data_IF_888230203742
#
_entry.id   IF_888230203742
#
_cell.length_a   1.000
_cell.length_b   1.000
_cell.length_c   1.000
_cell.angle_alpha   90.00
_cell.angle_beta   90.00
_cell.angle_gamma   90.00
#
_symmetry.space_group_name_H-M   'P 1'
#
loop_
_entity.id
_entity.type
_entity.pdbx_description
1 polymer ?
#
# COMPACT_ATOMS: atom_id res chain seq x y z
N UNK A 1 -8.40 7.28 -5.49
CA UNK A 1 -8.36 8.02 -6.83
C UNK A 1 -9.27 8.75 -6.72
N UNK A 2 -8.38 9.91 -7.43
CA UNK A 2 -9.42 11.39 -7.34
C UNK A 2 -10.11 12.08 -8.53
N UNK A 3 -10.96 11.53 -8.16
CA UNK A 3 -12.46 11.63 -9.32
C UNK A 3 -12.60 13.00 -9.80
N UNK A 4 -12.40 13.59 -8.88
CA UNK A 4 -12.69 15.08 -9.11
C UNK A 4 -11.71 15.80 -10.38
N UNK A 5 -10.35 15.16 -10.06
CA UNK A 5 -9.87 15.84 -11.16
C UNK A 5 -9.89 15.32 -12.34
N UNK A 6 -10.56 13.59 -12.66
CA UNK A 6 -10.71 13.58 -13.99
C UNK A 6 -11.89 14.31 -14.91
N UNK A 7 -12.83 14.74 -13.68
CA UNK A 7 -14.15 15.47 -13.73
C UNK A 7 -13.67 16.39 -14.39
N UNK A 8 -12.74 17.71 -13.52
CA UNK A 8 -12.22 18.52 -13.90
C UNK A 8 -11.75 18.88 -15.16
N UNK A 9 -10.99 17.68 -15.35
CA UNK A 9 -10.41 17.43 -16.78
C UNK A 9 -11.04 17.14 -18.16
N UNK A 10 -12.19 16.14 -18.16
CA UNK A 10 -13.48 16.32 -18.46
C UNK A 10 -14.12 18.16 -19.16
N UNK A 11 -14.22 18.48 -18.19
CA UNK A 11 -14.93 19.56 -18.05
C UNK A 11 -14.20 20.65 -18.69
N UNK A 12 -12.74 20.57 -18.47
CA UNK A 12 -11.71 21.61 -19.44
C UNK A 12 -11.86 21.24 -21.11
N UNK A 13 -11.40 20.15 -21.03
CA UNK A 13 -11.75 19.38 -22.33
C UNK A 13 -13.05 20.01 -22.84
N UNK A 14 -14.72 19.98 -22.96
CA UNK A 14 -16.07 20.12 -23.06
C UNK A 14 -15.72 21.45 -23.48
N UNK A 15 -15.18 22.35 -22.02
CA UNK A 15 -15.05 23.54 -22.37
C UNK A 15 -14.25 24.39 -24.04
N UNK A 16 -12.77 23.90 -24.07
CA UNK A 16 -11.83 24.30 -24.46
C UNK A 16 -12.44 23.77 -26.13
N UNK A 17 -13.14 22.54 -26.40
CA UNK A 17 -13.53 22.50 -27.47
C UNK A 17 -14.89 23.43 -27.95
N UNK A 18 -15.78 23.77 -27.10
CA UNK A 18 -16.69 24.78 -27.20
C UNK A 18 -16.13 26.10 -27.97
N UNK A 19 -14.97 26.43 -27.56
CA UNK A 19 -14.05 27.99 -27.65
C UNK A 19 -14.58 28.09 -29.36
N UNK A 20 -13.87 26.99 -30.05
CA UNK A 20 -14.30 27.44 -31.56
C UNK A 20 -15.43 27.71 -31.85
N UNK A 21 -16.65 27.30 -31.52
CA UNK A 21 -17.87 27.42 -31.83
C UNK A 21 -18.59 29.06 -31.21
N UNK A 22 -17.85 29.88 -30.40
CA UNK A 22 -17.69 31.03 -30.07
C UNK A 22 -18.60 31.45 -28.36
N UNK A 23 -18.89 32.28 -27.85
CA UNK A 23 -18.71 32.31 -26.32
C UNK A 23 -19.91 32.09 -25.99
N UNK A 24 -21.13 32.06 -26.83
CA UNK A 24 -22.70 31.46 -26.16
C UNK A 24 -22.78 30.02 -25.97
N UNK A 25 -21.88 29.35 -26.94
CA UNK A 25 -21.39 28.00 -26.95
C UNK A 25 -20.83 27.60 -26.13
N UNK A 26 -19.67 28.48 -25.49
CA UNK A 26 -18.77 28.04 -24.46
C UNK A 26 -19.40 28.00 -22.96
N UNK A 27 -20.28 29.41 -22.69
CA UNK A 27 -21.08 29.40 -21.39
C UNK A 27 -22.17 28.16 -22.05
N UNK A 28 -22.97 27.64 -22.80
CA UNK A 28 -23.73 26.39 -22.89
C UNK A 28 -23.10 25.59 -21.88
N UNK A 29 -21.82 24.83 -22.61
CA UNK A 29 -21.20 23.82 -22.26
C UNK A 29 -20.52 24.39 -20.96
N UNK A 30 -20.14 25.33 -20.42
CA UNK A 30 -19.85 25.36 -18.77
C UNK A 30 -20.82 24.98 -18.20
N UNK A 31 -21.93 25.34 -18.50
CA UNK A 31 -23.96 25.29 -17.64
C UNK A 31 -24.17 23.79 -17.57
N UNK A 32 -23.63 23.15 -18.91
CA UNK A 32 -23.88 21.73 -19.01
C UNK A 32 -23.10 20.73 -18.56
N UNK A 33 -21.50 21.08 -18.73
CA UNK A 33 -20.98 20.08 -17.30
C UNK A 33 -21.03 20.65 -16.04
N UNK A 34 -20.95 21.45 -15.52
CA UNK A 34 -22.06 21.91 -14.13
C UNK A 34 -22.88 20.98 -13.89
N UNK A 35 -23.99 20.87 -14.60
CA UNK A 35 -25.11 20.19 -14.48
C UNK A 35 -24.85 18.78 -14.43
N UNK A 36 -24.08 18.00 -15.36
CA UNK A 36 -23.86 16.62 -15.41
C UNK A 36 -22.91 16.11 -14.67
N UNK A 37 -21.80 17.01 -13.27
CA UNK A 37 -21.28 16.30 -12.45
C UNK A 37 -21.54 15.66 -11.86
N UNK A 38 -22.65 15.86 -10.96
CA UNK A 38 -23.21 14.81 -10.03
C UNK A 38 -23.68 13.61 -10.72
N UNK A 39 -23.89 13.37 -11.85
CA UNK A 39 -24.65 12.17 -12.77
C UNK A 39 -23.03 11.43 -13.62
N UNK A 40 -22.58 11.97 -13.78
CA UNK A 40 -20.82 12.05 -14.23
C UNK A 40 -20.50 10.52 -12.95
N UNK A 41 -20.16 11.13 -11.93
CA UNK A 41 -20.01 11.04 -10.81
C UNK A 41 -20.37 9.83 -10.27
N UNK A 42 -21.85 10.06 -10.21
CA UNK A 42 -22.39 8.71 -9.97
C UNK A 42 -22.58 7.33 -10.74
N UNK A 43 -22.35 7.87 -12.24
CA UNK A 43 -22.19 6.95 -13.40
C UNK A 43 -20.76 5.49 -13.32
N UNK A 44 -19.53 6.58 -12.86
CA UNK A 44 -18.42 6.53 -12.32
C UNK A 44 -18.07 5.67 -11.44
N UNK A 45 -19.00 5.98 -10.37
CA UNK A 45 -18.88 5.08 -9.03
C UNK A 45 -19.82 3.63 -9.46
N UNK A 46 -20.63 3.89 -10.29
CA UNK A 46 -21.18 2.56 -10.60
C UNK A 46 -20.26 1.24 -11.40
N UNK A 47 -19.61 2.04 -12.47
CA UNK A 47 -18.51 1.09 -12.94
C UNK A 47 -17.42 0.64 -12.55
N UNK A 48 -17.04 1.79 -11.73
CA UNK A 48 -15.76 1.76 -10.32
C UNK A 48 -16.24 0.43 -9.78
N UNK A 49 -17.71 0.01 -8.99
CA UNK A 49 -18.27 -0.78 -8.44
C UNK A 49 -18.05 -2.21 -9.07
N UNK A 50 -18.90 -2.33 -10.51
CA UNK A 50 -19.07 -3.42 -11.09
C UNK A 50 -17.50 -3.61 -11.20
N UNK A 51 -16.20 -3.37 -11.85
CA UNK A 51 -14.86 -3.64 -11.86
C UNK A 51 -14.79 -4.03 -10.38
N UNK A 52 -14.93 -3.49 -9.93
CA UNK A 52 -14.27 -4.09 -8.13
C UNK A 52 -14.76 -5.66 -8.24
N UNK A 53 -15.78 -5.91 -8.33
CA UNK A 53 -16.71 -7.07 -8.30
C UNK A 53 -16.17 -8.16 -9.53
N UNK A 54 -15.72 -7.85 -10.53
CA UNK A 54 -15.44 -8.44 -11.47
C UNK A 54 -13.80 -8.82 -11.11
N UNK A 55 -12.65 -7.75 -10.49
CA UNK A 55 -11.51 -7.99 -10.03
C UNK A 55 -11.59 -9.28 -8.91
N UNK A 56 -12.63 -8.93 -8.01
CA UNK A 56 -13.07 -10.14 -6.78
C UNK A 56 -12.87 -10.94 -7.62
N UNK A 57 -13.88 -11.68 -8.40
CA UNK A 57 -13.76 -12.82 -8.88
C UNK A 57 -12.61 -13.34 -9.11
N UNK A 58 -11.42 -12.86 -9.87
CA UNK A 58 -10.48 -13.26 -10.45
C UNK A 58 -9.22 -13.57 -9.45
N UNK A 59 -9.76 -13.05 -8.24
CA UNK A 59 -8.68 -12.82 -6.77
C UNK A 59 -9.22 -13.91 -5.94
N UNK A 60 -8.05 -15.31 -5.90
CA UNK A 60 -8.35 -16.18 -4.59
C UNK A 60 -6.90 -16.78 -4.39
N UNK A 61 -6.12 -16.49 -2.61
CA UNK A 61 -8.22 -15.69 -2.33
C UNK A 61 -7.72 -13.86 -1.53
N UNK A 62 -8.73 -13.71 -2.23
CA UNK A 62 -9.17 -11.83 -2.04
C UNK A 62 -10.39 -11.63 -2.10
N UNK A 63 -10.42 -10.13 -1.48
CA UNK A 63 -11.59 -9.40 -1.80
C UNK A 63 -11.22 -8.18 -2.13
N UNK A 64 -12.02 -7.34 -2.93
CA UNK A 64 -11.42 -5.59 -3.61
C UNK A 64 -13.04 -4.74 -3.70
N UNK A 65 -12.99 -4.26 -2.64
CA UNK A 65 -14.15 -3.23 -1.91
C UNK A 65 -13.53 -1.90 -2.37
N UNK A 66 -14.32 -0.91 -3.32
CA UNK A 66 -14.83 0.72 -3.41
C UNK A 66 -15.41 0.95 -2.00
N UNK A 67 -14.07 1.99 -1.48
CA UNK A 67 -14.69 2.25 -0.07
C UNK A 67 -14.92 3.76 -0.46
N UNK A 68 -15.67 4.27 -0.03
CA UNK A 68 -15.87 5.76 -0.14
C UNK A 68 -15.18 6.71 1.00
N UNK A 69 -14.46 7.27 1.07
CA UNK A 69 -13.71 8.68 2.11
C UNK A 69 -14.33 10.06 1.41
N UNK A 70 -15.20 10.96 2.42
CA UNK A 70 -16.01 11.98 1.40
C UNK A 70 -16.19 11.58 0.55
N UNK A 71 -15.76 12.33 -0.86
CA UNK A 71 -16.41 12.23 -2.12
C UNK A 71 -15.34 11.36 -2.91
N UNK A 72 -13.91 10.80 -1.90
CA UNK A 72 -13.32 10.25 -3.04
C UNK A 72 -13.46 8.41 -2.59
N UNK A 73 -12.97 8.07 -3.96
CA UNK A 73 -13.04 6.61 -3.83
C UNK A 73 -12.15 5.65 -4.04
N UNK A 74 -11.99 4.60 -2.94
CA UNK A 74 -10.69 4.14 -2.27
C UNK A 74 -10.56 2.40 -3.00
N UNK A 75 -9.63 1.82 -2.97
CA UNK A 75 -9.46 0.50 -3.69
C UNK A 75 -9.46 -0.02 -2.53
N UNK A 76 -9.66 -0.89 -1.37
CA UNK A 76 -9.39 -1.57 -0.78
C UNK A 76 -9.81 -3.30 -1.05
N UNK A 77 -8.22 -3.88 -0.63
CA UNK A 77 -8.08 -5.26 -0.71
C UNK A 77 -8.10 -5.63 0.60
N UNK A 78 -8.97 -7.20 0.88
CA UNK A 78 -9.05 -7.84 2.16
C UNK A 78 -8.53 -8.87 1.31
N UNK A 79 -6.94 -9.52 1.77
CA UNK A 79 -7.19 -11.25 1.39
C UNK A 79 -7.17 -11.92 3.26
N UNK A 80 -7.68 -13.29 3.28
CA UNK A 80 -7.99 -13.73 4.53
C UNK A 80 -7.11 -13.70 5.51
N UNK A 81 -7.14 -13.41 6.55
CA UNK A 81 -6.03 -13.07 7.48
C UNK A 81 -5.77 -14.93 7.69
N UNK A 82 -4.65 -15.24 7.43
CA UNK A 82 -4.35 -16.56 8.20
C UNK A 82 -4.20 -16.32 9.67
N UNK A 83 -5.43 -17.25 9.82
CA UNK A 83 -5.29 -17.09 11.37
C UNK A 83 -4.49 -17.81 11.96
N UNK A 84 -3.21 -17.77 13.16
CA UNK A 84 -2.63 -18.27 12.90
C UNK A 84 -2.38 -19.53 13.80
N UNK A 85 -2.56 -20.84 12.40
CA UNK A 85 -2.66 -21.98 13.16
C UNK A 85 -1.33 -22.51 14.63
N UNK A 86 -2.47 -22.69 15.70
CA UNK A 86 -2.08 -22.80 16.84
C UNK A 86 -1.64 -21.36 17.52
N UNK A 87 -2.28 -21.29 18.22
CA UNK A 87 -2.15 -21.32 20.31
C UNK A 87 -1.52 -22.77 19.94
N UNK A 88 -0.15 -22.23 20.02
CA UNK A 88 0.85 -23.73 20.68
C UNK A 88 0.40 -23.92 21.93
N UNK A 89 -0.13 -24.80 22.64
CA UNK A 89 -0.37 -25.35 24.00
C UNK A 89 0.77 -24.66 24.30
N UNK A 90 0.82 -23.97 25.45
CA UNK A 90 2.03 -23.06 26.34
C UNK A 90 1.43 -24.28 27.63
N UNK A 91 2.44 -25.50 27.77
CA UNK A 91 2.43 -26.12 28.86
C UNK A 91 2.05 -24.78 29.81
N UNK A 92 1.05 -25.81 30.93
CA UNK A 92 0.70 -24.68 32.48
C UNK A 92 2.44 -25.15 33.05
N UNK A 93 2.99 -24.27 33.22
CA UNK A 93 4.09 -24.43 34.01
C UNK A 93 5.40 -23.56 33.62
N UNK A 94 5.64 -22.59 32.62
CA UNK A 94 6.70 -21.39 31.96
C UNK A 94 6.57 -20.11 32.68
N UNK A 95 7.26 -19.57 34.12
CA UNK A 95 6.74 -18.69 34.53
C UNK A 95 7.34 -17.31 33.20
N UNK A 96 6.41 -16.53 33.16
CA UNK A 96 7.00 -15.03 32.76
C UNK A 96 8.04 -14.40 33.05
N UNK A 97 9.14 -13.90 32.50
CA UNK A 97 10.31 -13.02 32.82
C UNK A 97 9.73 -11.55 33.61
N UNK A 98 9.42 -12.05 34.32
CA UNK A 98 9.09 -10.90 35.65
C UNK A 98 8.17 -10.85 36.27
N UNK A 99 7.82 -11.95 37.18
CA UNK A 99 7.63 -12.04 38.75
C UNK A 99 8.10 -12.85 39.19
N UNK A 100 9.19 -12.16 40.31
CA UNK A 100 9.84 -13.18 41.62
C UNK A 100 8.84 -13.14 42.89
N UNK A 101 8.65 -14.21 43.10
CA UNK A 101 7.96 -14.71 44.45
C UNK A 101 8.40 -13.73 45.91
N UNK A 102 8.27 -13.27 46.71
CA UNK A 102 8.65 -12.63 48.23
C UNK A 102 9.39 -13.40 48.81
N UNK A 103 10.36 -13.78 48.93
CA UNK A 103 10.66 -14.77 50.22
C UNK A 103 11.63 -15.39 50.58
N UNK A 104 12.75 -14.95 50.11
CA UNK A 104 14.34 -14.73 49.74
C UNK A 104 14.95 -14.45 50.65
N UNK A 105 15.37 -14.54 51.96
CA UNK A 105 16.26 -13.78 53.03
C UNK A 105 17.50 -12.88 52.55
N UNK A 106 17.66 -12.16 52.31
CA UNK A 106 19.12 -11.56 51.92
C UNK A 106 20.06 -11.56 53.41
N UNK A 107 21.08 -12.07 53.11
CA UNK A 107 21.76 -12.08 54.03
C UNK A 107 22.65 -10.96 54.41
N UNK A 108 22.45 -10.02 55.41
CA UNK A 108 23.02 -9.14 55.61
C UNK A 108 24.90 -9.27 56.41
N UNK A 109 25.72 -9.17 55.19
CA UNK A 109 26.62 -9.21 55.52
C UNK A 109 28.09 -8.36 54.99
N UNK A 110 28.60 -7.32 55.39
CA UNK A 110 29.10 -6.20 54.91
C UNK A 110 30.44 -6.42 54.13
N UNK A 111 30.68 -6.20 53.02
CA UNK A 111 31.64 -6.82 52.23
C UNK A 111 33.02 -6.40 52.67
N UNK A 112 33.92 -7.39 52.73
CA UNK A 112 35.14 -6.63 52.84
C UNK A 112 36.00 -5.98 51.73
N UNK A 113 36.88 -5.35 52.32
CA UNK A 113 37.19 -4.17 51.20
C UNK A 113 38.29 -4.86 50.17
N UNK A 114 37.70 -5.17 49.23
CA UNK A 114 38.76 -5.48 48.00
C UNK A 114 40.28 -4.68 47.81
N UNK A 115 41.19 -5.38 47.41
CA UNK A 115 42.53 -4.67 47.05
C UNK A 115 41.91 -3.44 45.72
N UNK A 116 42.66 -2.56 45.61
CA UNK A 116 42.78 -1.16 44.89
C UNK A 116 42.83 -1.75 43.52
N UNK A 117 41.63 -1.51 42.83
CA UNK A 117 41.80 -1.99 41.48
C UNK A 117 42.60 -1.43 40.61
N UNK A 118 42.92 -2.26 39.22
CA UNK A 118 44.04 -1.58 38.49
C UNK A 118 43.99 0.00 37.99
N UNK A 119 45.02 0.38 37.55
CA UNK A 119 44.89 1.92 37.09
C UNK A 119 44.17 2.12 36.03
N UNK A 120 42.89 2.81 35.74
CA UNK A 120 42.37 2.96 34.84
C UNK A 120 43.23 2.76 33.35
N UNK A 121 42.27 2.63 32.16
CA UNK A 121 42.92 2.78 30.86
C UNK A 121 43.64 4.31 30.61
N UNK A 122 44.26 4.05 29.84
CA UNK A 122 45.12 5.61 29.40
C UNK A 122 43.85 6.19 28.96
N UNK A 123 43.95 7.96 28.87
CA UNK A 123 43.27 8.64 28.19
C UNK A 123 43.50 8.35 26.94
N UNK A 124 42.67 7.52 26.12
CA UNK A 124 42.25 7.93 24.72
C UNK A 124 41.75 8.92 24.61
N UNK A 125 42.77 10.24 23.56
CA UNK A 125 42.45 11.10 23.37
C UNK A 125 40.67 11.38 22.61
N UNK A 126 40.25 11.61 23.16
CA UNK A 126 38.75 11.87 22.24
C UNK A 126 39.08 11.60 21.02
N UNK A 127 38.39 10.91 20.53
CA UNK A 127 38.36 10.61 18.79
C UNK A 127 38.45 11.57 18.20
N UNK A 128 38.64 12.61 17.26
CA UNK A 128 38.38 14.02 16.93
C UNK A 128 36.76 13.82 16.65
N UNK A 129 35.74 15.11 17.01
CA UNK A 129 34.45 15.09 16.81
C UNK A 129 33.62 14.24 16.02
N UNK A 130 32.98 13.42 16.44
CA UNK A 130 32.27 12.22 15.35
C UNK A 130 31.57 13.15 14.34
N UNK A 131 32.00 12.63 12.96
CA UNK A 131 31.64 13.55 11.74
C UNK A 131 30.02 13.94 11.55
N UNK A 132 30.08 15.18 12.15
CA UNK A 132 28.60 16.31 11.96
C UNK A 132 27.89 15.54 10.90
N UNK A 133 26.70 15.01 11.40
CA UNK A 133 25.88 13.99 9.77
C UNK A 133 26.34 15.02 8.69
N UNK A 134 26.29 14.25 7.53
CA UNK A 134 26.27 15.54 6.34
C UNK A 134 25.29 16.02 6.27
N UNK A 135 25.53 17.29 6.34
CA UNK A 135 23.92 18.63 5.72
C UNK A 135 24.33 17.82 4.68
N UNK A 136 22.59 18.13 4.80
CA UNK A 136 21.81 17.53 3.32
C UNK A 136 22.45 18.36 2.58
N UNK A 137 22.86 17.21 1.29
CA UNK A 137 23.54 17.90 -0.33
C UNK A 137 22.34 18.84 -0.55
N UNK A 138 22.55 19.81 -0.59
CA UNK A 138 21.56 20.97 -1.42
C UNK A 138 21.80 20.23 -2.95
N UNK A 139 20.59 20.57 -3.81
CA UNK A 139 20.54 19.72 -5.07
C UNK A 139 21.06 20.47 -5.93
N UNK A 140 22.20 19.95 -6.44
CA UNK A 140 22.12 19.96 -7.90
C UNK A 140 22.59 19.15 -9.04
N UNK A 141 22.28 18.79 -9.68
CA UNK A 141 22.63 17.79 -11.36
C UNK A 141 21.09 16.86 -11.15
N UNK A 142 21.16 17.64 -12.40
CA UNK A 142 20.27 16.80 -13.75
C UNK A 142 21.06 15.53 -14.60
N UNK A 143 20.40 14.52 -13.75
CA UNK A 143 21.59 13.03 -14.76
C UNK A 143 20.37 12.09 -14.08
N UNK A 144 19.22 11.90 -13.75
CA UNK A 144 18.71 10.87 -13.87
C UNK A 144 16.89 11.10 -14.05
N UNK A 145 16.94 11.68 -15.34
CA UNK A 145 15.40 12.19 -16.24
C UNK A 145 15.08 10.43 -16.38
N UNK A 146 14.08 10.23 -15.27
CA UNK A 146 13.27 9.26 -15.16
C UNK A 146 12.99 8.59 -14.33
N UNK A 147 13.59 7.96 -13.04
CA UNK A 147 13.39 7.03 -12.06
C UNK A 147 12.59 8.08 -10.94
N UNK A 148 11.38 7.51 -10.90
CA UNK A 148 10.83 7.84 -10.10
C UNK A 148 10.67 6.95 -8.55
N UNK A 149 10.97 7.82 -7.75
CA UNK A 149 11.51 7.00 -6.35
C UNK A 149 10.02 6.66 -5.38
N UNK A 150 9.45 5.36 -5.42
CA UNK A 150 8.00 4.95 -4.40
C UNK A 150 8.84 3.45 -3.80
N UNK A 151 8.35 3.92 -2.35
CA UNK A 151 7.72 3.13 -1.56
C UNK A 151 6.81 2.62 -1.22
N UNK A 152 6.83 1.16 -1.01
CA UNK A 152 6.16 0.13 -0.77
C UNK A 152 5.82 -0.61 0.03
N UNK A 153 4.99 -0.84 0.84
CA UNK A 153 4.35 -1.58 2.44
C UNK A 153 3.87 -2.98 1.65
N UNK A 154 4.68 -3.67 1.68
CA UNK A 154 4.33 -5.24 1.55
C UNK A 154 3.74 -6.05 2.65
N UNK A 155 2.68 -7.07 2.73
CA UNK A 155 2.48 -8.41 3.86
C UNK A 155 4.38 -8.94 3.82
N UNK A 156 4.72 -9.08 5.16
CA UNK A 156 5.86 -9.92 5.15
C UNK A 156 5.49 -11.13 4.34
N UNK A 157 4.88 -12.07 4.08
CA UNK A 157 4.83 -13.25 3.42
C UNK A 157 5.65 -12.72 1.56
N UNK A 158 5.27 -11.64 1.37
CA UNK A 158 4.96 -11.52 -0.13
C UNK A 158 6.34 -10.59 -0.28
N UNK A 159 6.86 -9.52 0.94
CA UNK A 159 8.07 -9.07 0.66
C UNK A 159 9.42 -10.75 0.80
N UNK A 160 9.21 -11.99 1.72
CA UNK A 160 9.97 -12.86 1.84
C UNK A 160 9.84 -13.77 0.01
N UNK A 161 8.83 -13.71 -0.57
CA UNK A 161 8.46 -14.30 -1.74
C UNK A 161 9.63 -13.61 -2.61
N UNK A 162 9.22 -12.36 -2.55
CA UNK A 162 9.98 -11.64 -3.21
C UNK A 162 11.15 -11.54 -3.72
N UNK A 163 12.01 -11.56 -1.81
CA UNK A 163 13.34 -12.21 -1.56
C UNK A 163 13.95 -13.00 -2.42
N UNK A 164 13.25 -14.13 -1.99
CA UNK A 164 13.31 -15.36 -2.51
C UNK A 164 13.68 -15.68 -4.13
N UNK A 165 12.73 -14.92 -4.87
CA UNK A 165 12.80 -14.81 -5.80
C UNK A 165 13.99 -14.10 -7.01
N UNK A 166 14.12 -12.93 -6.44
CA UNK A 166 15.39 -12.16 -6.52
C UNK A 166 16.50 -13.09 -6.58
N UNK A 167 16.90 -13.76 -5.32
CA UNK A 167 17.94 -14.37 -4.48
C UNK A 167 18.39 -15.46 -5.68
N UNK A 168 17.16 -16.24 -6.28
CA UNK A 168 17.19 -17.51 -7.13
C UNK A 168 17.69 -16.58 -8.20
N UNK A 169 17.46 -15.81 -8.53
CA UNK A 169 17.83 -15.24 -9.96
C UNK A 169 19.22 -14.48 -10.05
N UNK A 170 19.64 -14.19 -8.76
CA UNK A 170 21.23 -13.90 -8.13
C UNK A 170 21.16 -11.72 -8.64
N UNK A 171 19.72 -11.31 -8.58
CA UNK A 171 19.54 -10.13 -8.75
C UNK A 171 19.21 -9.52 -7.66
N UNK A 172 19.27 -8.36 -7.50
CA UNK A 172 18.63 -6.99 -6.63
C UNK A 172 17.06 -7.18 -6.50
N UNK A 173 16.73 -7.18 -4.86
CA UNK A 173 15.35 -7.24 -5.13
C UNK A 173 14.82 -5.91 -6.49
N UNK A 174 14.94 -4.96 -6.31
CA UNK A 174 14.99 -3.84 -7.48
C UNK A 174 14.60 -4.06 -8.71
N UNK A 175 15.75 -4.77 -9.03
CA UNK A 175 16.10 -5.00 -10.56
C UNK A 175 15.14 -5.96 -10.83
N UNK A 176 14.84 -6.93 -9.81
CA UNK A 176 14.03 -7.93 -10.01
C UNK A 176 12.93 -7.79 -10.32
N UNK A 177 12.17 -6.74 -9.48
CA UNK A 177 10.82 -5.91 -9.67
C UNK A 177 11.01 -5.05 -10.54
N UNK A 178 11.81 -4.37 -11.09
CA UNK A 178 11.49 -3.16 -12.43
C UNK A 178 11.51 -4.41 -13.56
N UNK A 179 11.85 -5.78 -13.74
CA UNK A 179 11.72 -6.54 -15.06
C UNK A 179 10.31 -7.37 -14.91
N UNK A 180 10.07 -7.52 -13.76
CA UNK A 180 8.35 -8.28 -13.35
C UNK A 180 7.31 -7.34 -13.85
N UNK A 181 7.59 -6.06 -13.40
CA UNK A 181 6.86 -5.08 -13.56
C UNK A 181 6.98 -4.59 -15.51
N UNK A 182 8.29 -4.42 -15.96
CA UNK A 182 8.27 -4.02 -17.09
C UNK A 182 7.60 -5.90 -18.23
N UNK A 183 7.84 -6.54 -17.60
CA UNK A 183 6.81 -7.78 -18.29
C UNK A 183 5.67 -7.52 -17.91
N UNK A 184 5.11 -7.50 -16.75
CA UNK A 184 3.66 -7.50 -16.83
C UNK A 184 2.89 -5.96 -17.64
N UNK A 185 3.82 -5.13 -17.93
CA UNK A 185 2.74 -3.93 -18.76
C UNK A 185 3.20 -4.05 -20.09
N UNK A 186 4.64 -5.03 -20.71
CA UNK A 186 4.58 -5.17 -22.13
C UNK A 186 4.10 -6.25 -22.57
N UNK A 187 3.83 -6.95 -21.90
CA UNK A 187 2.30 -8.26 -22.40
C UNK A 187 1.84 -8.52 -21.52
N UNK A 188 0.50 -7.93 -22.12
CA UNK A 188 -1.44 -8.18 -21.16
C UNK A 188 -1.64 -8.91 -22.46
N UNK A 189 -0.59 -10.29 -21.76
CA UNK A 189 -1.44 -11.42 -22.82
C UNK A 189 -2.98 -11.53 -22.87
N UNK A 190 -3.40 -12.27 -23.90
CA UNK A 190 -4.98 -12.32 -24.39
C UNK A 190 -5.72 -12.96 -22.89
N UNK A 191 -6.80 -12.01 -22.65
CA UNK A 191 -7.41 -12.15 -21.82
C UNK A 191 -7.76 -14.09 -22.01
N UNK A 192 -8.66 -14.46 -20.47
CA UNK A 192 -8.58 -15.70 -21.02
C UNK A 192 -10.50 -16.05 -21.72
N UNK A 193 -10.09 -16.04 -22.46
CA UNK A 193 -11.50 -16.29 -23.61
C UNK A 193 -11.14 -17.45 -24.35
N UNK A 194 -11.19 -18.62 -23.25
CA UNK A 194 -11.71 -20.00 -24.00
C UNK A 194 -13.06 -19.89 -24.79
N UNK A 195 -13.08 -20.10 -25.74
CA UNK A 195 -14.38 -20.34 -26.53
C UNK A 195 -15.92 -21.05 -25.76
N UNK A 196 -16.34 -20.53 -25.33
CA UNK A 196 -17.81 -21.03 -24.25
C UNK A 196 -18.39 -22.13 -25.65
N UNK A 197 -19.13 -22.59 -25.21
CA UNK A 197 -20.16 -22.90 -25.62
C UNK A 197 -21.85 -22.81 -24.59
N UNK A 198 -22.61 -22.60 -24.65
CA UNK A 198 -24.14 -22.33 -24.34
C UNK A 198 -24.41 -21.14 -23.44
N UNK A 199 -24.85 -20.61 -23.70
CA UNK A 199 -26.40 -20.16 -24.05
C UNK A 199 -27.09 -19.11 -23.19
N UNK A 200 -28.09 -18.39 -23.91
CA UNK A 200 -28.49 -17.09 -22.91
C UNK A 200 -29.78 -17.48 -22.17
N UNK A 201 -29.42 -17.14 -21.17
CA UNK A 201 -31.04 -17.06 -19.98
C UNK A 201 -30.96 -15.69 -19.85
N UNK A 202 -32.39 -15.18 -19.87
CA UNK A 202 -32.64 -13.83 -19.41
C UNK A 202 -33.46 -13.82 -17.82
N UNK A 203 -32.76 -13.27 -16.72
CA UNK A 203 -33.06 -13.04 -15.63
C UNK A 203 -32.07 -11.93 -14.95
N UNK A 204 -32.93 -10.80 -14.64
CA UNK A 204 -32.02 -9.41 -13.82
C UNK A 204 -32.65 -9.99 -12.37
N UNK A 205 -31.54 -9.87 -11.22
CA UNK A 205 -31.62 -9.33 -10.20
C UNK A 205 -30.21 -9.94 -9.45
N UNK A 206 -29.57 -8.16 -8.46
CA UNK A 206 -29.93 -7.14 -8.45
C UNK A 206 -29.04 -6.89 -7.48
N UNK A 207 -29.45 -5.30 -7.09
CA UNK A 207 -27.83 -4.37 -6.44
C UNK A 207 -28.19 -4.65 -5.15
N UNK A 208 -27.24 -5.25 -4.75
CA UNK A 208 -26.85 -5.39 -3.20
C UNK A 208 -26.00 -4.11 -2.75
N UNK A 209 -26.75 -2.96 -2.19
CA UNK A 209 -25.85 -1.58 -1.69
C UNK A 209 -26.21 -2.21 -0.12
N UNK A 210 -24.82 -2.49 0.31
CA UNK A 210 -24.82 -2.61 1.75
C UNK A 210 -23.54 -1.23 2.01
N UNK A 211 -24.80 -0.61 2.99
CA UNK A 211 -24.07 0.75 3.46
C UNK A 211 -23.94 -0.03 5.17
N UNK A 212 -23.39 0.80 5.82
CA UNK A 212 -23.18 0.43 7.14
C UNK A 212 -22.67 2.15 8.25
N UNK A 213 -23.54 2.52 8.88
CA UNK A 213 -24.01 3.54 9.86
C UNK A 213 -23.09 3.51 11.21
N UNK A 214 -22.36 4.71 11.35
CA UNK A 214 -21.87 4.66 12.58
C UNK A 214 -20.91 3.80 13.25
#
# INVERSE_FOLDING_TARGET
>A
MELTSYIDGLRRELTAAAEVAGPEVREAAERLASALDPAVRLTLMDVLSDAADEVTREIDPGVVEVRIRGREPQFVVSLPQEEPAGSHDFPPGFPFPGHFPPGFPFSTGRPPMGPPGPPGPPHVPSPPHAPVPPEPPAPPGETEQGTARMTLRLPEALKARVEQAAAGSGVSVNAWLVRALTAAVADPGPGPHGPGPHGPGPYGSGRRLTGWSR
#
